data_IF_270724285020
#
_entry.id   IF_270724285020
#
_cell.length_a   1.000
_cell.length_b   1.000
_cell.length_c   1.000
_cell.angle_alpha   90.00
_cell.angle_beta   90.00
_cell.angle_gamma   90.00
#
_symmetry.space_group_name_H-M   'P 1'
#
loop_
_entity.id
_entity.type
_entity.pdbx_description
1 polymer ?
#
# COMPACT_ATOMS: atom_id res chain seq x y z
N UNK A 1 -20.09 8.28 15.58
CA UNK A 1 -20.21 9.46 16.35
C UNK A 1 -20.36 10.68 15.47
N UNK A 2 -20.67 11.94 16.19
CA UNK A 2 -21.40 13.04 15.67
C UNK A 2 -20.01 13.93 15.59
N UNK A 3 -20.13 14.16 14.12
CA UNK A 3 -18.52 15.34 13.69
C UNK A 3 -19.07 16.27 14.37
N UNK A 4 -19.87 17.21 14.86
CA UNK A 4 -19.73 18.28 15.85
C UNK A 4 -19.31 18.54 16.85
N UNK A 5 -19.76 17.00 17.29
CA UNK A 5 -19.14 17.12 18.76
C UNK A 5 -17.18 16.82 18.83
N UNK A 6 -17.22 16.15 17.84
CA UNK A 6 -15.74 16.17 17.33
C UNK A 6 -15.16 17.13 17.28
N UNK A 7 -15.57 17.93 16.46
CA UNK A 7 -15.31 19.62 15.99
C UNK A 7 -14.96 20.32 17.63
N UNK A 8 -15.69 20.25 18.19
CA UNK A 8 -16.04 20.78 19.54
C UNK A 8 -14.98 20.37 20.58
N UNK A 9 -14.73 19.21 20.79
CA UNK A 9 -13.37 18.67 21.43
C UNK A 9 -11.75 18.95 20.52
N UNK A 10 -12.22 19.42 19.31
CA UNK A 10 -10.68 19.78 18.37
C UNK A 10 -10.35 21.22 18.88
N UNK A 11 -11.17 21.73 18.75
CA UNK A 11 -11.16 22.94 19.69
C UNK A 11 -10.54 23.26 20.66
N UNK A 12 -11.38 22.33 21.93
CA UNK A 12 -10.92 21.91 23.24
C UNK A 12 -9.68 21.85 23.23
N UNK A 13 -8.75 20.67 22.64
CA UNK A 13 -7.84 20.13 22.53
C UNK A 13 -6.82 21.23 22.05
N UNK A 14 -7.04 22.29 21.33
CA UNK A 14 -6.25 23.28 20.40
C UNK A 14 -5.54 22.53 18.79
N UNK A 15 -6.37 21.70 18.48
CA UNK A 15 -5.82 20.88 17.02
C UNK A 15 -6.48 21.84 16.14
N UNK A 16 -7.97 22.27 16.03
CA UNK A 16 -8.29 23.35 15.19
C UNK A 16 -8.59 24.62 16.41
N UNK A 17 -8.49 26.11 15.81
CA UNK A 17 -8.55 27.12 16.22
C UNK A 17 -9.99 27.90 16.67
N UNK A 18 -10.79 26.99 15.76
CA UNK A 18 -12.39 27.85 15.69
C UNK A 18 -13.17 26.64 15.16
N UNK A 19 -14.44 26.46 15.51
CA UNK A 19 -15.61 25.25 14.69
C UNK A 19 -15.02 25.68 13.55
N UNK A 20 -15.05 24.18 12.49
CA UNK A 20 -15.10 24.42 11.41
C UNK A 20 -16.62 25.59 11.14
N UNK A 21 -16.04 26.19 9.86
CA UNK A 21 -16.86 26.99 8.64
C UNK A 21 -17.84 25.72 7.70
N UNK A 22 -16.83 24.75 7.78
CA UNK A 22 -17.69 23.66 6.30
C UNK A 22 -17.02 22.35 6.47
N UNK A 23 -17.58 21.77 6.59
CA UNK A 23 -17.75 19.93 6.58
C UNK A 23 -18.10 19.09 5.57
N UNK A 24 -16.93 18.48 4.97
CA UNK A 24 -17.37 17.72 4.00
C UNK A 24 -17.27 16.26 4.21
N UNK A 25 -18.68 15.23 3.64
CA UNK A 25 -17.90 13.51 3.67
C UNK A 25 -17.27 13.54 2.82
N UNK A 26 -15.47 12.91 3.10
CA UNK A 26 -15.23 12.22 2.04
C UNK A 26 -14.94 10.68 1.75
N UNK A 27 -15.87 10.84 0.34
CA UNK A 27 -16.42 9.37 -0.12
C UNK A 27 -15.10 8.47 -0.69
N UNK A 28 -14.76 7.48 -0.59
CA UNK A 28 -14.09 6.80 -1.58
C UNK A 28 -13.42 5.77 -0.56
N UNK A 29 -13.30 5.35 1.21
CA UNK A 29 -13.25 4.30 1.90
C UNK A 29 -14.68 3.61 2.00
N UNK A 30 -14.32 2.34 1.98
CA UNK A 30 -15.74 0.90 1.99
C UNK A 30 -15.63 0.68 3.60
N UNK A 31 -14.38 1.51 4.31
CA UNK A 31 -14.52 0.83 5.70
C UNK A 31 -14.75 2.03 6.83
N UNK A 32 -14.07 3.38 6.63
CA UNK A 32 -14.05 4.25 7.27
C UNK A 32 -15.22 5.46 6.92
N UNK A 33 -15.46 6.08 8.29
CA UNK A 33 -15.95 7.28 7.93
C UNK A 33 -15.35 8.52 8.07
N UNK A 34 -14.71 9.29 7.19
CA UNK A 34 -14.02 10.47 6.65
C UNK A 34 -14.41 11.75 6.56
N UNK A 35 -13.97 12.81 7.23
CA UNK A 35 -14.25 14.07 7.30
C UNK A 35 -13.68 14.96 6.82
N UNK A 36 -13.67 15.77 5.85
CA UNK A 36 -13.11 16.98 5.42
C UNK A 36 -13.37 18.61 6.30
N UNK A 37 -12.47 19.49 7.00
CA UNK A 37 -12.80 19.92 7.80
C UNK A 37 -12.19 21.64 7.20
N UNK A 38 -12.73 22.41 7.12
CA UNK A 38 -12.21 23.77 6.48
C UNK A 38 -11.15 23.54 5.63
N UNK A 39 -11.44 22.28 4.43
CA UNK A 39 -10.31 21.69 3.42
C UNK A 39 -8.79 22.09 4.19
N UNK A 40 -8.75 21.43 5.32
CA UNK A 40 -7.30 21.30 6.29
C UNK A 40 -7.23 20.40 6.58
N UNK A 41 -8.07 19.56 7.52
CA UNK A 41 -7.91 18.69 8.32
C UNK A 41 -8.88 17.31 7.92
N UNK A 42 -8.20 16.44 7.93
CA UNK A 42 -8.67 15.20 7.72
C UNK A 42 -9.52 14.97 9.10
N UNK A 43 -10.57 14.80 9.20
CA UNK A 43 -10.83 13.23 10.52
C UNK A 43 -11.99 11.79 10.44
N UNK A 44 -10.67 11.10 10.26
CA UNK A 44 -10.93 9.71 9.99
C UNK A 44 -11.58 8.86 11.36
N UNK A 45 -12.33 8.48 11.34
CA UNK A 45 -13.25 7.41 11.58
C UNK A 45 -12.88 5.86 11.55
N UNK A 46 -12.42 4.72 12.28
CA UNK A 46 -12.70 3.58 11.99
C UNK A 46 -12.59 2.63 13.76
N UNK A 47 -12.62 1.75 13.34
CA UNK A 47 -12.01 0.50 14.63
C UNK A 47 -10.73 0.73 15.01
N UNK A 48 -10.22 0.58 16.47
CA UNK A 48 -9.55 1.51 17.40
C UNK A 48 -8.52 0.83 16.82
N UNK A 49 -8.15 -0.39 16.15
CA UNK A 49 -7.00 -0.85 16.03
C UNK A 49 -6.42 -0.44 14.65
N UNK A 50 -7.34 0.04 13.23
CA UNK A 50 -7.29 0.68 11.96
C UNK A 50 -6.66 1.99 12.46
N UNK A 51 -7.41 2.74 13.16
CA UNK A 51 -7.11 3.92 13.73
C UNK A 51 -5.51 3.72 14.19
N UNK A 52 -5.18 3.01 15.05
CA UNK A 52 -4.11 3.08 15.93
C UNK A 52 -2.79 2.86 15.17
N UNK A 53 -2.95 1.45 14.04
CA UNK A 53 -1.75 1.36 13.28
C UNK A 53 -1.53 2.65 12.38
N UNK A 54 -2.57 2.97 11.20
CA UNK A 54 -2.75 4.55 10.59
C UNK A 54 -2.15 5.20 11.51
N UNK A 55 -2.50 6.33 12.78
CA UNK A 55 -1.77 6.86 13.71
C UNK A 55 -0.07 6.40 14.00
N UNK A 56 0.24 5.19 13.83
CA UNK A 56 1.56 4.97 14.32
C UNK A 56 2.02 4.94 12.76
N UNK A 57 1.54 4.49 12.13
CA UNK A 57 2.80 5.03 10.68
C UNK A 57 3.45 6.69 10.30
N UNK A 58 1.80 7.35 10.40
CA UNK A 58 2.23 8.37 10.33
C UNK A 58 2.68 9.33 11.00
N UNK A 59 3.00 8.99 12.65
CA UNK A 59 4.11 9.19 12.98
C UNK A 59 5.12 9.31 12.98
N UNK A 60 5.55 7.40 12.83
CA UNK A 60 6.72 6.55 12.38
C UNK A 60 7.56 7.60 11.09
N UNK A 61 6.88 8.01 10.09
CA UNK A 61 7.42 8.81 9.51
C UNK A 61 7.16 10.06 9.08
N UNK A 62 6.71 10.95 10.44
CA UNK A 62 7.10 12.54 10.81
C UNK A 62 8.05 12.85 10.02
N UNK A 63 7.51 13.59 8.87
CA UNK A 63 8.38 14.57 8.08
C UNK A 63 9.18 13.72 7.15
N UNK A 64 8.32 12.89 6.37
CA UNK A 64 7.54 12.61 5.31
C UNK A 64 6.91 13.94 4.57
N UNK A 65 6.88 13.87 3.04
CA UNK A 65 6.34 15.48 2.91
C UNK A 65 5.76 14.60 1.86
N UNK A 66 5.55 13.23 1.55
CA UNK A 66 4.35 12.64 0.57
C UNK A 66 3.02 12.28 1.56
N UNK A 67 3.25 12.02 2.95
CA UNK A 67 2.14 11.49 3.83
C UNK A 67 1.79 12.80 4.69
N UNK A 68 0.72 12.63 4.72
CA UNK A 68 -0.39 13.24 5.56
C UNK A 68 0.41 13.56 7.29
N UNK A 69 0.48 14.70 7.67
CA UNK A 69 0.77 14.96 9.28
C UNK A 69 -0.20 14.61 9.89
N UNK A 70 0.19 13.81 11.23
CA UNK A 70 -0.95 13.75 12.16
C UNK A 70 -1.03 14.75 12.76
N UNK A 71 -2.00 15.48 13.06
CA UNK A 71 -2.20 16.58 14.02
C UNK A 71 -2.62 16.15 15.58
N UNK A 72 -3.59 14.98 15.57
CA UNK A 72 -4.40 14.68 16.69
C UNK A 72 -4.69 13.23 16.44
N UNK A 73 -4.04 12.12 17.87
CA UNK A 73 -4.98 11.13 17.69
C UNK A 73 -5.81 10.93 19.33
N UNK A 74 -6.91 10.89 19.29
CA UNK A 74 -8.02 10.36 19.98
C UNK A 74 -7.69 9.68 21.02
N UNK A 75 -8.06 9.67 22.31
CA UNK A 75 -7.55 8.38 23.23
C UNK A 75 -7.72 7.21 23.08
N UNK A 76 -9.17 7.41 22.72
CA UNK A 76 -9.74 5.65 22.64
C UNK A 76 -9.40 5.42 21.40
N UNK A 77 -8.89 5.81 20.38
CA UNK A 77 -8.77 5.42 19.16
C UNK A 77 -9.73 5.35 18.18
N UNK A 78 -10.56 6.14 18.80
CA UNK A 78 -11.94 6.31 18.06
C UNK A 78 -12.17 7.33 16.76
N UNK A 79 -10.84 7.90 16.17
CA UNK A 79 -10.77 8.92 14.83
C UNK A 79 -9.10 9.31 15.16
N UNK A 80 -8.66 9.81 14.51
CA UNK A 80 -7.38 10.59 13.83
C UNK A 80 -7.60 11.56 13.17
N UNK A 81 -6.79 12.86 13.57
CA UNK A 81 -6.88 13.98 12.32
C UNK A 81 -5.73 14.44 12.08
N UNK A 82 -5.71 13.90 10.26
CA UNK A 82 -4.02 14.47 10.07
C UNK A 82 -3.93 15.74 8.54
N UNK A 83 -3.06 16.28 8.56
CA UNK A 83 -3.46 17.01 7.20
C UNK A 83 -4.19 16.82 5.94
N UNK A 84 -4.95 17.81 5.50
CA UNK A 84 -5.23 17.26 3.85
C UNK A 84 -4.62 17.69 2.80
N UNK A 85 -4.40 16.31 1.70
CA UNK A 85 -3.42 16.33 0.82
C UNK A 85 -4.12 16.76 -0.29
N UNK A 86 -4.28 18.10 -1.02
CA UNK A 86 -5.15 18.57 -1.85
C UNK A 86 -4.81 17.89 -3.10
N UNK A 87 -5.91 17.04 -3.97
CA UNK A 87 -5.42 16.90 -5.13
C UNK A 87 -6.18 15.81 -6.05
N UNK A 88 -6.09 14.80 -6.53
CA UNK A 88 -6.94 13.82 -7.19
C UNK A 88 -6.41 12.66 -7.26
N UNK A 89 -7.01 11.45 -7.07
CA UNK A 89 -6.62 9.83 -6.82
C UNK A 89 -6.70 9.64 -8.04
N UNK A 90 -7.27 10.22 -9.27
CA UNK A 90 -6.72 9.73 -10.72
C UNK A 90 -5.73 11.00 -11.36
N UNK A 91 -4.75 9.69 -12.13
CA UNK A 91 -3.66 10.42 -13.01
C UNK A 91 -4.03 9.75 -14.64
N UNK A 92 -3.44 10.60 -16.06
CA UNK A 92 -3.17 10.61 -16.73
C UNK A 92 -2.87 9.18 -17.02
N UNK A 93 -2.93 8.36 -18.29
CA UNK A 93 -2.11 7.04 -18.71
C UNK A 93 -0.64 7.87 -19.24
N UNK A 94 0.21 7.14 -18.97
CA UNK A 94 1.40 6.72 -19.39
C UNK A 94 2.62 7.62 -18.24
N UNK A 95 2.02 8.01 -16.95
CA UNK A 95 2.71 8.19 -16.04
C UNK A 95 3.35 7.01 -14.91
N UNK A 96 2.82 6.24 -14.72
CA UNK A 96 3.11 5.35 -14.15
C UNK A 96 4.63 5.14 -13.83
N UNK A 97 5.55 5.33 -14.90
CA UNK A 97 7.03 4.96 -15.04
C UNK A 97 7.06 6.09 -14.17
N UNK A 98 7.02 7.65 -13.94
CA UNK A 98 7.55 8.88 -13.75
C UNK A 98 7.38 8.71 -11.84
N UNK A 99 5.97 8.27 -11.39
CA UNK A 99 5.16 7.77 -10.37
C UNK A 99 6.21 6.96 -9.33
N UNK A 100 6.46 5.38 -9.79
CA UNK A 100 6.90 4.78 -9.24
C UNK A 100 8.58 5.16 -8.84
N UNK A 101 9.14 6.03 -9.67
CA UNK A 101 10.56 6.26 -9.63
C UNK A 101 10.27 7.48 -8.38
N UNK A 102 9.54 8.45 -8.05
CA UNK A 102 9.09 9.23 -7.06
C UNK A 102 9.21 8.51 -6.03
N UNK A 103 8.14 7.23 -6.23
CA UNK A 103 7.56 6.44 -4.79
C UNK A 103 9.12 6.07 -4.29
N UNK A 104 9.74 5.43 -5.16
CA UNK A 104 10.89 4.85 -5.01
C UNK A 104 12.21 5.87 -4.35
N UNK A 105 12.14 6.82 -4.36
CA UNK A 105 12.98 7.65 -4.03
C UNK A 105 12.45 8.43 -2.66
N UNK A 106 11.55 8.74 -2.58
CA UNK A 106 10.85 9.97 -1.62
C UNK A 106 9.86 8.82 -0.45
N UNK A 107 9.80 7.74 -0.65
CA UNK A 107 9.37 7.12 0.48
C UNK A 107 9.68 5.77 0.41
N UNK A 108 10.05 4.57 -0.87
CA UNK A 108 10.75 3.32 -0.41
C UNK A 108 11.94 3.11 0.31
N UNK A 109 13.24 4.30 -0.58
CA UNK A 109 13.97 4.25 -0.33
C UNK A 109 14.62 5.00 1.57
N UNK A 110 13.13 5.46 1.94
CA UNK A 110 13.59 6.03 3.32
C UNK A 110 12.69 5.44 4.40
N UNK A 111 12.03 4.04 3.87
CA UNK A 111 11.61 2.81 5.20
C UNK A 111 12.85 2.65 5.94
N UNK A 112 11.97 2.74 7.47
CA UNK A 112 13.08 2.34 8.59
C UNK A 112 12.71 0.89 9.13
N UNK A 113 13.65 0.49 9.35
CA UNK A 113 13.55 -0.97 10.25
C UNK A 113 12.91 -0.74 11.45
N UNK A 114 12.20 -1.63 11.66
CA UNK A 114 11.55 -2.03 13.05
C UNK A 114 12.41 -3.58 13.84
N UNK A 115 12.34 -3.22 15.48
CA UNK A 115 13.08 -4.84 16.20
C UNK A 115 11.77 -6.11 15.61
N UNK A 116 12.91 -6.42 15.02
CA UNK A 116 12.48 -8.05 15.00
C UNK A 116 11.13 -8.74 15.87
N UNK A 117 11.46 -8.33 16.98
CA UNK A 117 10.58 -8.90 18.00
C UNK A 117 8.79 -8.28 17.72
N UNK A 118 8.46 -7.25 16.67
CA UNK A 118 7.49 -7.02 16.36
C UNK A 118 7.02 -7.64 15.15
N UNK A 119 7.74 -9.16 15.07
CA UNK A 119 7.26 -9.88 13.56
C UNK A 119 6.94 -9.40 12.37
N UNK A 120 6.45 -10.57 11.30
CA UNK A 120 6.24 -10.11 10.43
C UNK A 120 5.05 -9.88 9.06
N UNK A 121 4.51 -9.48 8.56
CA UNK A 121 3.20 -9.11 8.17
C UNK A 121 2.49 -7.90 8.74
N UNK A 122 0.85 -8.65 9.04
CA UNK A 122 0.05 -7.51 10.02
C UNK A 122 0.19 -7.62 10.97
N UNK A 123 0.30 -6.07 11.18
CA UNK A 123 0.61 -5.93 13.00
C UNK A 123 -0.15 -6.74 14.07
N UNK A 124 -1.37 -6.44 13.90
CA UNK A 124 -2.65 -7.38 14.33
C UNK A 124 -2.75 -9.02 14.94
N UNK A 125 -1.52 -9.45 13.28
CA UNK A 125 -1.57 -11.09 13.46
C UNK A 125 -0.09 -11.39 12.85
N UNK A 126 1.12 -10.73 13.80
CA UNK A 126 2.13 -11.03 13.13
C UNK A 126 2.41 -12.81 13.20
N UNK A 127 2.93 -12.86 11.96
CA UNK A 127 3.79 -14.28 11.77
C UNK A 127 5.57 -14.26 12.17
N UNK A 128 5.98 -15.10 12.01
CA UNK A 128 7.66 -15.47 12.32
C UNK A 128 9.09 -15.19 11.61
N UNK A 129 7.96 -15.21 9.94
CA UNK A 129 8.68 -14.43 8.56
C UNK A 129 7.88 -14.33 7.81
N UNK A 130 9.22 -13.99 7.03
CA UNK A 130 8.46 -12.90 5.68
C UNK A 130 7.58 -14.00 4.85
N UNK A 131 8.39 -15.24 4.02
CA UNK A 131 7.73 -16.19 3.80
C UNK A 131 6.36 -17.06 4.37
N UNK A 132 6.13 -16.93 5.72
CA UNK A 132 5.36 -17.27 5.86
C UNK A 132 3.65 -16.50 5.78
N UNK A 133 4.05 -15.10 5.75
CA UNK A 133 3.33 -14.05 5.18
C UNK A 133 3.33 -14.06 3.93
N UNK A 134 4.13 -14.37 3.29
CA UNK A 134 3.84 -14.22 1.42
C UNK A 134 3.24 -15.74 1.60
N UNK A 135 3.37 -16.47 1.79
CA UNK A 135 2.62 -17.59 1.67
C UNK A 135 1.45 -18.00 1.63
N UNK A 136 1.05 -17.67 3.00
CA UNK A 136 -0.12 -17.47 4.14
C UNK A 136 -1.48 -16.46 2.96
N UNK A 137 -0.73 -15.26 2.68
CA UNK A 137 -1.77 -14.72 1.33
C UNK A 137 -1.94 -15.71 -0.15
N UNK A 138 -0.94 -16.42 -0.49
CA UNK A 138 -1.21 -17.01 -1.53
C UNK A 138 -1.69 -18.16 -1.59
N UNK A 139 -2.47 -18.80 -0.58
CA UNK A 139 -2.95 -19.72 -0.37
C UNK A 139 -4.37 -19.30 0.12
N UNK A 140 -4.90 -17.76 0.53
CA UNK A 140 -6.02 -17.40 1.27
C UNK A 140 -6.24 -16.97 -0.80
N UNK A 141 -6.10 -16.66 -1.55
CA UNK A 141 -6.26 -15.94 -2.42
C UNK A 141 -6.32 -17.01 -3.98
N UNK A 142 -5.56 -18.23 -3.57
CA UNK A 142 -6.25 -19.16 -4.21
C UNK A 142 -7.91 -20.04 -4.82
N UNK A 143 -8.43 -19.94 -3.80
CA UNK A 143 -9.96 -19.58 -4.01
C UNK A 143 -10.47 -19.28 -5.32
N UNK A 144 -10.38 -18.06 -5.03
CA UNK A 144 -10.89 -17.29 -6.14
C UNK A 144 -10.16 -17.03 -7.44
N UNK A 145 -8.49 -17.21 -7.50
CA UNK A 145 -7.71 -17.71 -8.72
C UNK A 145 -7.55 -18.79 -9.36
N UNK A 146 -8.21 -19.86 -8.88
CA UNK A 146 -7.72 -20.90 -9.74
C UNK A 146 -8.58 -21.14 -10.66
N UNK A 147 -9.53 -20.64 -11.10
CA UNK A 147 -10.40 -20.33 -12.33
C UNK A 147 -9.80 -20.27 -13.61
N UNK A 148 -8.71 -18.88 -13.53
CA UNK A 148 -7.52 -18.41 -14.03
C UNK A 148 -6.73 -18.55 -14.48
N UNK A 149 -5.51 -19.21 -13.44
CA UNK A 149 -4.67 -19.42 -13.23
C UNK A 149 -4.62 -20.93 -13.09
N UNK A 150 -3.51 -21.87 -13.60
CA UNK A 150 -3.59 -23.12 -13.87
C UNK A 150 -2.48 -23.45 -11.94
N UNK A 151 -3.40 -25.18 -11.84
CA UNK A 151 -2.82 -25.67 -10.88
C UNK A 151 -1.22 -25.72 -10.97
N UNK A 152 -0.29 -25.74 -12.07
CA UNK A 152 1.27 -25.92 -12.06
C UNK A 152 1.60 -24.61 -11.93
N UNK A 153 1.15 -23.52 -12.23
CA UNK A 153 1.22 -21.89 -12.03
C UNK A 153 1.37 -21.55 -10.63
N UNK A 154 0.21 -21.96 -10.07
CA UNK A 154 -0.53 -22.10 -8.41
C UNK A 154 0.71 -22.22 -7.67
N UNK A 155 1.18 -24.01 -8.10
CA UNK A 155 2.27 -24.71 -7.24
C UNK A 155 3.90 -23.65 -7.72
N UNK A 156 3.93 -23.31 -8.31
CA UNK A 156 5.62 -22.21 -8.75
C UNK A 156 5.26 -21.29 -7.78
N UNK A 157 4.03 -20.56 -7.71
CA UNK A 157 4.04 -19.02 -7.33
C UNK A 157 3.99 -19.72 -5.46
N UNK A 158 3.46 -20.77 -5.18
CA UNK A 158 3.15 -20.88 -4.05
C UNK A 158 4.89 -21.54 -3.50
N UNK A 159 5.88 -22.30 -3.85
CA UNK A 159 7.06 -22.37 -4.38
C UNK A 159 7.79 -21.40 -4.02
N UNK A 160 7.65 -20.39 -4.73
CA UNK A 160 8.66 -19.26 -4.51
C UNK A 160 8.11 -18.68 -3.56
N UNK A 161 7.10 -18.37 -3.14
CA UNK A 161 6.67 -17.42 -1.74
C UNK A 161 7.08 -18.23 -0.23
N UNK A 162 7.36 -19.42 -0.37
CA UNK A 162 7.94 -20.17 0.75
C UNK A 162 9.79 -19.85 0.65
N UNK A 163 9.61 -19.58 -0.53
CA UNK A 163 11.65 -19.76 -0.18
C UNK A 163 11.73 -18.43 0.54
N UNK A 164 12.88 -18.44 1.17
CA UNK A 164 13.68 -17.31 2.49
C UNK A 164 13.84 -16.27 1.08
N UNK A 165 13.76 -15.27 0.94
CA UNK A 165 14.38 -13.82 0.49
C UNK A 165 15.01 -13.40 1.04
N UNK A 166 15.92 -14.03 1.89
CA UNK A 166 16.91 -13.37 3.06
C UNK A 166 16.92 -12.25 3.39
N UNK A 167 15.75 -11.36 3.72
CA UNK A 167 15.15 -10.45 4.48
C UNK A 167 15.51 -10.52 6.00
N UNK A 168 16.53 -9.88 6.27
CA UNK A 168 16.68 -10.41 8.23
C UNK A 168 16.20 -9.46 8.76
N UNK A 169 15.29 -8.30 8.55
CA UNK A 169 14.93 -7.37 8.97
C UNK A 169 13.50 -6.99 8.73
N UNK A 170 12.76 -6.53 9.78
CA UNK A 170 11.03 -6.30 9.27
C UNK A 170 11.43 -4.24 8.94
N UNK A 171 10.81 -3.65 8.07
CA UNK A 171 10.92 -2.62 7.64
C UNK A 171 9.07 -2.22 7.84
N UNK A 172 9.18 -0.85 8.47
CA UNK A 172 7.52 -0.82 8.80
C UNK A 172 7.16 -0.24 7.44
N UNK A 173 6.01 -1.07 6.26
CA UNK A 173 5.21 -0.42 5.04
C UNK A 173 4.24 0.03 5.37
N UNK A 174 4.06 0.79 3.94
CA UNK A 174 2.36 1.54 3.85
C UNK A 174 1.17 0.00 3.71
N UNK A 175 1.76 -1.08 3.00
CA UNK A 175 0.97 -1.92 2.82
C UNK A 175 -0.31 -1.82 1.80
N UNK A 176 -0.83 -1.04 1.61
CA UNK A 176 -1.88 -1.34 0.74
C UNK A 176 -1.25 0.24 -0.39
N UNK A 177 0.22 -0.04 -0.96
CA UNK A 177 0.66 1.07 -1.62
C UNK A 177 0.42 0.69 -3.07
N UNK A 178 -1.23 1.05 -3.18
CA UNK A 178 -1.75 1.55 -4.91
C UNK A 178 -2.35 2.73 -5.37
N UNK A 179 -1.99 2.78 -6.76
CA UNK A 179 -2.32 3.84 -7.57
C UNK A 179 -3.80 4.59 -6.62
N UNK A 180 -4.40 3.56 -6.14
CA UNK A 180 -5.94 4.29 -5.35
C UNK A 180 -6.03 5.08 -4.59
N UNK A 181 -4.61 4.77 -3.53
CA UNK A 181 -4.21 5.56 -2.52
C UNK A 181 -3.19 6.90 -2.67
N UNK A 182 -2.75 6.77 -4.19
CA UNK A 182 -1.99 8.11 -4.44
C UNK A 182 -2.99 9.23 -5.32
N UNK A 183 -2.08 10.31 -4.36
CA UNK A 183 -2.92 11.82 -4.88
C UNK A 183 -1.99 12.43 -5.32
N UNK A 184 -2.51 13.03 -6.83
CA UNK A 184 -2.19 13.91 -7.75
C UNK A 184 -2.62 15.53 -7.93
N UNK A 185 -0.94 16.36 -8.24
CA UNK A 185 -1.46 17.38 -8.80
C UNK A 185 -0.96 17.52 -10.04
N UNK A 186 -1.50 18.37 -11.14
CA UNK A 186 -1.31 18.49 -12.61
C UNK A 186 -0.31 16.61 -13.31
N UNK A 187 -0.91 15.85 -13.16
CA UNK A 187 -0.14 14.59 -13.02
C UNK A 187 0.94 14.01 -12.70
N UNK A 188 1.51 14.89 -11.04
CA UNK A 188 2.67 14.67 -10.69
C UNK A 188 2.18 13.92 -9.25
N UNK A 189 3.03 12.84 -8.90
CA UNK A 189 2.49 12.09 -7.60
C UNK A 189 2.86 13.78 -6.02
N UNK A 190 1.84 13.81 -5.55
CA UNK A 190 1.87 14.68 -4.30
C UNK A 190 1.62 14.53 -3.16
N UNK A 191 0.98 12.78 -2.38
CA UNK A 191 0.47 12.34 -1.57
C UNK A 191 0.40 10.79 -1.66
N UNK A 192 0.29 10.65 -1.03
CA UNK A 192 0.44 9.27 -0.05
C UNK A 192 -0.58 8.72 0.77
N UNK A 193 -2.08 8.55 1.01
CA UNK A 193 -2.85 8.05 1.73
C UNK A 193 -3.12 6.78 2.32
N UNK A 194 -4.22 6.34 3.49
CA UNK A 194 -4.92 5.42 3.78
C UNK A 194 -3.76 4.10 4.31
N UNK A 195 -2.51 4.62 4.82
CA UNK A 195 -1.83 3.07 4.73
C UNK A 195 -2.42 2.43 6.00
N UNK A 196 -2.04 0.93 5.60
CA UNK A 196 -2.58 -0.28 6.01
C UNK A 196 -1.11 -1.25 6.75
N UNK A 197 -0.80 -0.91 7.59
CA UNK A 197 0.41 -1.54 7.73
C UNK A 197 0.97 -2.62 7.45
N UNK A 198 2.12 -2.86 7.25
CA UNK A 198 2.62 -4.48 7.34
C UNK A 198 4.38 -4.38 7.67
N UNK A 199 4.76 -5.09 8.16
CA UNK A 199 5.91 -5.16 8.50
C UNK A 199 6.77 -6.36 7.72
N UNK A 200 7.98 -5.83 6.68
CA UNK A 200 7.95 -6.75 5.67
C UNK A 200 9.22 -5.97 5.11
N UNK A 201 9.49 -7.19 3.75
CA UNK A 201 10.39 -6.49 2.74
C UNK A 201 9.77 -4.89 1.92
N UNK A 202 10.64 -3.65 1.79
CA UNK A 202 10.28 -2.74 1.18
C UNK A 202 9.94 -2.94 -0.17
N UNK A 203 10.50 -4.05 -1.04
CA UNK A 203 10.32 -4.22 -2.25
C UNK A 203 9.02 -4.51 -2.12
N UNK A 204 8.35 -5.40 -1.29
CA UNK A 204 6.63 -5.28 -1.36
C UNK A 204 6.11 -4.15 -1.96
N UNK A 205 6.20 -3.07 -0.91
CA UNK A 205 5.10 -2.00 -1.67
C UNK A 205 5.62 -1.20 -2.98
N UNK A 206 6.68 -1.77 -3.48
CA UNK A 206 6.73 -1.46 -4.65
C UNK A 206 6.79 -2.05 -5.86
N UNK A 207 6.35 -3.74 -5.35
CA UNK A 207 5.78 -4.64 -6.34
C UNK A 207 4.42 -4.04 -6.61
N UNK A 208 3.57 -3.85 -5.40
CA UNK A 208 2.12 -3.90 -5.04
C UNK A 208 1.71 -2.57 -6.03
N UNK A 209 2.83 -1.12 -5.88
CA UNK A 209 2.36 -0.12 -6.70
C UNK A 209 2.68 -0.47 -7.96
N UNK A 210 3.59 -1.36 -8.28
CA UNK A 210 4.10 -1.99 -10.13
C UNK A 210 2.35 -2.86 -10.61
N UNK A 211 1.92 -3.56 -9.81
CA UNK A 211 1.07 -4.18 -9.73
C UNK A 211 -0.32 -4.03 -10.43
N UNK A 212 -0.64 -2.34 -9.37
CA UNK A 212 -2.26 -1.97 -8.85
C UNK A 212 -2.63 -1.53 -10.07
N UNK A 213 -2.20 -0.98 -11.38
CA UNK A 213 -2.94 -0.99 -12.22
C UNK A 213 -2.44 -2.09 -13.26
N UNK A 214 -3.04 -2.44 -14.48
CA UNK A 214 -2.53 -3.33 -15.36
C UNK A 214 -1.52 -2.81 -16.84
N UNK A 215 -1.77 -1.28 -16.64
CA UNK A 215 -0.98 -0.68 -17.74
C UNK A 215 0.72 -0.93 -17.25
N UNK A 216 1.73 -0.91 -18.51
CA UNK A 216 2.71 -1.37 -18.39
C UNK A 216 3.25 -1.79 -17.07
N UNK A 217 2.72 -3.17 -17.03
CA UNK A 217 3.36 -4.36 -15.88
C UNK A 217 5.05 -4.85 -16.97
N UNK A 218 5.70 -3.78 -17.24
CA UNK A 218 7.06 -4.57 -17.94
C UNK A 218 8.19 -4.63 -17.35
N UNK A 219 9.08 -5.74 -18.14
CA UNK A 219 10.53 -5.27 -17.34
C UNK A 219 11.19 -4.09 -17.62
N UNK A 220 10.79 -3.22 -18.68
CA UNK A 220 11.56 -2.06 -19.08
C UNK A 220 11.02 -1.19 -17.66
N UNK A 221 10.13 -1.20 -17.56
CA UNK A 221 9.52 -0.41 -16.36
C UNK A 221 9.80 -0.38 -14.49
N UNK A 222 9.72 -1.85 -14.65
CA UNK A 222 10.36 -1.96 -13.35
C UNK A 222 12.00 -1.86 -13.23
N UNK A 223 12.86 -2.65 -14.42
CA UNK A 223 14.05 -2.49 -14.25
C UNK A 223 14.67 -0.89 -14.47
N UNK A 224 13.55 0.34 -15.43
CA UNK A 224 14.31 1.66 -14.88
C UNK A 224 14.15 1.71 -13.62
N UNK A 225 13.17 1.91 -12.80
CA UNK A 225 12.77 2.01 -11.46
C UNK A 225 13.61 1.73 -10.31
N UNK A 226 14.57 0.21 -10.57
CA UNK A 226 14.76 -0.60 -9.48
C UNK A 226 16.27 -0.01 -9.70
N UNK A 227 16.89 0.41 -10.53
CA UNK A 227 18.04 1.58 -11.08
C UNK A 227 18.16 2.90 -9.92
N UNK A 228 17.14 3.33 -8.88
CA UNK A 228 16.57 4.33 -7.85
C UNK A 228 16.73 3.84 -7.20
N UNK A 229 16.28 2.22 -6.58
CA UNK A 229 16.01 1.86 -5.29
C UNK A 229 17.56 1.12 -4.56
N UNK A 230 17.44 1.60 -3.55
CA UNK A 230 18.64 1.23 -2.30
C UNK A 230 18.28 -0.31 -2.15
N UNK A 231 17.45 -0.60 -1.93
CA UNK A 231 17.77 -2.52 -1.76
C UNK A 231 17.41 -3.02 -2.56
N UNK A 232 18.57 -3.32 -3.19
CA UNK A 232 18.82 -4.46 -4.23
C UNK A 232 18.57 -5.80 -3.93
N UNK A 233 18.00 -6.26 -5.30
CA UNK A 233 17.58 -7.48 -5.78
C UNK A 233 18.36 -8.44 -6.66
N UNK A 234 18.65 -9.25 -6.71
CA UNK A 234 18.90 -10.11 -8.15
C UNK A 234 18.08 -10.05 -9.48
N UNK A 235 17.89 -9.75 -10.31
CA UNK A 235 17.09 -9.87 -11.37
C UNK A 235 16.07 -10.71 -11.45
N UNK A 236 16.75 -12.42 -10.68
CA UNK A 236 15.71 -13.46 -11.17
C UNK A 236 14.84 -13.21 -9.49
N UNK A 237 15.42 -13.04 -8.45
CA UNK A 237 14.53 -12.76 -7.06
C UNK A 237 13.42 -11.21 -7.25
N UNK A 238 13.63 -10.08 -7.96
CA UNK A 238 12.66 -9.42 -8.61
C UNK A 238 11.66 -9.78 -9.10
N UNK A 239 12.19 -10.75 -10.15
CA UNK A 239 11.17 -11.24 -11.04
C UNK A 239 10.16 -11.87 -10.63
N UNK A 240 10.61 -13.29 -9.73
CA UNK A 240 10.09 -14.26 -9.18
C UNK A 240 9.10 -12.99 -7.77
N UNK A 241 9.72 -11.93 -7.51
CA UNK A 241 8.80 -11.47 -6.17
C UNK A 241 7.44 -11.02 -7.14
N UNK A 242 7.71 -10.09 -8.16
CA UNK A 242 6.47 -9.97 -9.12
C UNK A 242 5.75 -10.57 -9.29
N UNK A 243 5.72 -11.81 -9.86
CA UNK A 243 4.99 -12.73 -10.39
C UNK A 243 4.15 -13.23 -9.04
N UNK A 244 4.74 -13.55 -7.50
CA UNK A 244 3.71 -13.32 -6.25
C UNK A 244 3.19 -12.48 -6.38
N UNK A 245 3.57 -11.22 -6.78
CA UNK A 245 2.45 -9.83 -6.08
C UNK A 245 1.48 -9.37 -7.14
N UNK A 246 1.82 -10.41 -8.54
CA UNK A 246 0.70 -10.01 -9.84
C UNK A 246 -0.44 -11.16 -9.54
N UNK A 247 -0.04 -12.61 -8.78
CA UNK A 247 -0.99 -13.40 -8.74
C UNK A 247 -1.91 -12.69 -7.01
N UNK A 248 -1.32 -12.11 -6.09
CA UNK A 248 -2.03 -11.59 -5.28
C UNK A 248 -2.78 -10.53 -5.61
N UNK A 249 -2.22 -9.83 -6.70
CA UNK A 249 -3.11 -8.43 -7.88
C UNK A 249 -4.65 -8.91 -8.46
N UNK A 250 -4.27 -10.41 -8.91
CA UNK A 250 -5.65 -10.88 -9.91
C UNK A 250 -6.14 -11.54 -9.01
N UNK A 251 -5.82 -11.60 -7.53
CA UNK A 251 -7.06 -11.93 -6.38
C UNK A 251 -7.92 -10.57 -6.26
N UNK A 252 -7.04 -9.66 -6.34
CA UNK A 252 -7.63 -8.78 -5.77
C UNK A 252 -8.39 -7.67 -6.72
N UNK A 253 -8.09 -8.04 -8.05
CA UNK A 253 -8.77 -7.58 -9.17
C UNK A 253 -10.03 -8.10 -9.46
N UNK A 254 -10.25 -9.75 -9.10
CA UNK A 254 -11.63 -10.33 -9.20
C UNK A 254 -12.39 -10.06 -8.06
N UNK A 255 -11.78 -9.62 -6.86
CA UNK A 255 -12.41 -9.01 -5.65
C UNK A 255 -13.76 -7.72 -6.28
N UNK A 256 -12.51 -7.11 -6.44
CA UNK A 256 -13.26 -5.20 -6.57
C UNK A 256 -12.96 -4.60 -8.01
N UNK A 257 -11.95 -5.30 -8.90
CA UNK A 257 -11.65 -4.36 -10.15
C UNK A 257 -11.96 -5.58 -11.50
N UNK A 258 -12.61 -6.79 -11.30
CA UNK A 258 -13.12 -7.54 -12.21
C UNK A 258 -12.66 -7.19 -13.92
N UNK A 259 -13.17 -5.78 -14.43
CA UNK A 259 -13.41 -5.56 -15.68
C UNK A 259 -11.42 -5.82 -16.73
N UNK A 260 -10.77 -5.07 -15.62
CA UNK A 260 -9.45 -5.19 -16.13
C UNK A 260 -8.44 -6.74 -15.78
N UNK A 261 -9.56 -8.01 -15.29
CA UNK A 261 -8.71 -8.80 -15.86
C UNK A 261 -8.06 -9.70 -16.37
N UNK A 262 -8.21 -9.21 -17.90
CA UNK A 262 -7.81 -10.15 -19.32
C UNK A 262 -6.69 -8.88 -19.31
N UNK A 263 -6.28 -8.40 -19.07
CA UNK A 263 -5.17 -7.32 -19.24
C UNK A 263 -4.49 -7.37 -18.14
N UNK A 264 -4.60 -8.53 -16.96
CA UNK A 264 -3.42 -8.60 -15.40
C UNK A 264 -3.19 -10.39 -16.07
N UNK A 265 -4.26 -10.96 -16.86
CA UNK A 265 -4.17 -12.30 -17.54
C UNK A 265 -3.22 -12.09 -18.52
N UNK A 266 -2.57 -11.17 -19.79
CA UNK A 266 -1.68 -10.56 -20.22
C UNK A 266 -0.41 -10.56 -19.72
N UNK A 267 -0.30 -9.61 -18.91
CA UNK A 267 0.97 -9.38 -17.66
C UNK A 267 1.35 -10.91 -17.00
N UNK A 268 0.23 -11.76 -16.23
CA UNK A 268 0.39 -12.88 -15.97
C UNK A 268 1.78 -13.74 -17.18
N UNK A 269 0.84 -14.50 -18.26
CA UNK A 269 1.55 -14.90 -19.31
C UNK A 269 2.83 -14.44 -19.32
N UNK A 270 2.94 -13.05 -19.24
CA UNK A 270 4.21 -12.48 -19.73
C UNK A 270 5.22 -12.30 -18.98
N UNK A 271 4.93 -12.25 -17.23
CA UNK A 271 6.06 -12.81 -16.66
C UNK A 271 6.06 -13.72 -15.92
N UNK A 272 5.31 -15.35 -16.25
CA UNK A 272 5.42 -16.52 -16.14
C UNK A 272 6.84 -16.91 -17.25
N UNK A 273 6.78 -16.36 -18.29
CA UNK A 273 7.77 -16.26 -19.23
C UNK A 273 8.97 -16.05 -19.21
N UNK A 274 9.33 -14.63 -17.61
CA UNK A 274 10.23 -13.97 -17.72
C UNK A 274 11.02 -15.03 -16.81
N UNK A 275 10.60 -16.01 -15.81
CA UNK A 275 10.81 -17.06 -14.69
C UNK A 275 10.84 -18.37 -14.90
N UNK A 276 10.22 -18.74 -16.28
CA UNK A 276 10.43 -20.05 -16.51
C UNK A 276 11.84 -20.89 -16.74
N UNK A 277 12.60 -19.93 -17.87
CA UNK A 277 14.36 -20.10 -18.16
C UNK A 277 15.20 -20.28 -16.90
N UNK A 278 14.51 -20.14 -15.68
CA UNK A 278 15.27 -19.90 -14.02
C UNK A 278 14.73 -21.11 -13.29
N UNK A 279 13.73 -21.72 -13.64
CA UNK A 279 13.29 -23.19 -12.92
C UNK A 279 13.56 -24.03 -13.52
#
# INVERSE_FOLDING_TARGET
MNISIIATQLVKEKVISHDPNSVKVLNGGTTSTVYLLDEKYVVKLNEAEVICEEAHFLSFYEGNTLFSKLLYKEPLHTYIVYSFLEGSTSCEQGHKRSTLRTLVKEVINKYKIVPEAEGWGWKESPVQCWNEFLTANVMEAYENVRRYISEEDYRIVLKLANRDAGVNQPFLLHGDFGFHNFIFQENELYGVIDPLPVLGDPIYDLIYAFCSTPEDITKETIDYVMKQCVFHKTERDLYEEIVIGLYLRIDTCLRHHPKDLEDYLVAWRYWMGEIEPAL
#
